data_IF_745310935346
#
_entry.id   IF_745310935346
#
_cell.length_a   1.000
_cell.length_b   1.000
_cell.length_c   1.000
_cell.angle_alpha   90.00
_cell.angle_beta   90.00
_cell.angle_gamma   90.00
#
_symmetry.space_group_name_H-M   'P 1'
#
loop_
_entity.id
_entity.type
_entity.pdbx_description
1 polymer ?
#
# COMPACT_ATOMS: atom_id res chain seq x y z
N UNK A 1 24.25 -15.18 -7.67
CA UNK A 1 23.19 -15.47 -7.10
C UNK A 1 22.66 -14.22 -6.71
N UNK A 2 23.48 -14.00 -5.20
CA UNK A 2 23.46 -12.79 -4.73
C UNK A 2 22.85 -11.27 -5.26
N UNK A 3 23.79 -11.38 -6.12
CA UNK A 3 23.24 -10.16 -7.38
C UNK A 3 21.42 -10.01 -8.12
N UNK A 4 21.46 -11.18 -8.39
CA UNK A 4 20.41 -11.41 -8.69
C UNK A 4 19.26 -11.38 -7.82
N UNK A 5 19.25 -11.87 -6.75
CA UNK A 5 18.68 -11.55 -5.39
C UNK A 5 18.42 -10.08 -5.32
N UNK A 6 19.50 -9.26 -5.16
CA UNK A 6 18.91 -8.18 -4.76
C UNK A 6 18.11 -7.46 -5.51
N UNK A 7 18.66 -7.51 -7.03
CA UNK A 7 18.26 -7.13 -8.40
C UNK A 7 16.55 -7.06 -8.25
N UNK A 8 15.71 -8.62 -7.92
CA UNK A 8 14.75 -8.86 -7.67
C UNK A 8 14.07 -7.76 -6.56
N UNK A 9 15.15 -7.93 -5.71
CA UNK A 9 13.86 -7.22 -4.09
C UNK A 9 13.62 -6.00 -4.66
N UNK A 10 15.23 -4.93 -5.45
CA UNK A 10 14.98 -4.09 -5.64
C UNK A 10 13.82 -3.63 -7.07
N UNK A 11 13.77 -4.19 -7.46
CA UNK A 11 12.59 -4.77 -8.38
C UNK A 11 11.20 -4.56 -8.21
N UNK A 12 10.97 -5.52 -7.24
CA UNK A 12 9.45 -5.38 -6.43
C UNK A 12 9.54 -4.43 -5.56
N UNK A 13 10.10 -3.89 -4.82
CA UNK A 13 10.37 -2.59 -4.06
C UNK A 13 9.61 -1.39 -4.85
N UNK A 14 10.60 -1.21 -6.13
CA UNK A 14 10.01 0.02 -7.10
C UNK A 14 8.89 -0.39 -7.29
N UNK A 15 7.99 -1.28 -7.79
CA UNK A 15 6.91 -1.79 -7.93
C UNK A 15 6.03 -1.10 -6.89
N UNK A 16 6.43 -1.31 -6.00
CA UNK A 16 5.24 -1.21 -4.89
C UNK A 16 5.21 0.53 -4.29
N UNK A 17 6.55 1.19 -4.57
CA UNK A 17 6.57 2.22 -4.67
C UNK A 17 5.92 3.27 -5.53
N UNK A 18 5.33 2.70 -7.08
CA UNK A 18 5.14 3.32 -8.05
C UNK A 18 3.43 3.14 -7.62
N UNK A 19 3.17 1.92 -7.36
CA UNK A 19 1.64 1.64 -6.74
C UNK A 19 1.15 2.94 -5.64
N UNK A 20 2.34 3.13 -4.81
CA UNK A 20 2.00 3.79 -3.53
C UNK A 20 1.90 5.00 -3.75
N UNK A 21 2.70 5.69 -4.44
CA UNK A 21 2.39 6.91 -5.54
C UNK A 21 0.92 7.51 -6.04
N UNK A 22 0.93 6.24 -6.42
CA UNK A 22 -0.59 6.09 -7.60
C UNK A 22 -1.66 6.37 -6.71
N UNK A 23 -1.41 5.56 -5.67
CA UNK A 23 -2.75 6.04 -4.83
C UNK A 23 -2.54 7.17 -3.54
N UNK A 24 -1.66 8.07 -3.57
CA UNK A 24 -0.83 9.13 -3.21
C UNK A 24 -2.05 10.41 -3.88
N UNK A 25 -1.60 10.22 -5.38
CA UNK A 25 -1.73 11.18 -6.11
C UNK A 25 -3.35 10.79 -6.30
N UNK A 26 -3.98 9.97 -6.76
CA UNK A 26 -5.52 9.50 -7.10
C UNK A 26 -6.19 9.85 -5.84
N UNK A 27 -5.77 9.79 -4.65
CA UNK A 27 -6.68 10.65 -3.38
C UNK A 27 -5.84 11.95 -3.12
N UNK A 28 -5.82 13.04 -3.91
CA UNK A 28 -5.58 14.14 -3.22
C UNK A 28 -6.18 15.16 -3.41
N UNK A 29 -7.38 14.83 -4.10
CA UNK A 29 -8.14 15.54 -3.99
C UNK A 29 -9.47 15.31 -2.75
N UNK A 30 -9.10 13.55 -2.26
CA UNK A 30 -10.15 13.39 -1.30
C UNK A 30 -9.79 13.58 -0.11
N UNK A 31 -10.65 14.73 0.71
CA UNK A 31 -10.23 15.54 1.91
C UNK A 31 -10.77 14.72 3.15
N UNK A 32 -12.28 13.86 2.71
CA UNK A 32 -12.48 13.36 4.11
C UNK A 32 -13.20 12.07 3.09
N UNK A 33 -14.22 11.16 4.26
CA UNK A 33 -14.93 9.79 3.56
C UNK A 33 -16.14 10.37 2.83
N UNK A 34 -16.56 11.60 3.12
CA UNK A 34 -17.77 11.63 2.45
C UNK A 34 -17.33 12.40 0.62
N UNK A 35 -16.31 12.14 0.58
CA UNK A 35 -15.23 12.34 -0.44
C UNK A 35 -15.87 11.12 -1.94
N UNK A 36 -15.61 10.15 -0.70
CA UNK A 36 -16.07 8.52 -1.61
C UNK A 36 -17.52 8.17 -1.80
N UNK A 37 -18.03 8.80 -0.57
CA UNK A 37 -19.72 8.17 -1.25
C UNK A 37 -20.34 8.99 -1.65
N UNK A 38 -20.16 10.27 -1.39
CA UNK A 38 -21.05 11.74 -2.15
C UNK A 38 -20.94 11.86 -3.42
N UNK A 39 -20.31 11.62 -4.37
CA UNK A 39 -19.69 11.59 -5.65
C UNK A 39 -19.50 10.48 -6.09
N UNK A 40 -19.64 10.16 -7.68
CA UNK A 40 -19.55 9.45 -8.33
C UNK A 40 -18.16 9.35 -8.94
N UNK A 41 -17.20 10.39 -8.92
CA UNK A 41 -15.84 10.05 -9.20
C UNK A 41 -15.28 9.47 -7.83
N UNK A 42 -15.68 9.47 -6.96
CA UNK A 42 -15.44 9.28 -5.20
C UNK A 42 -15.54 7.46 -5.31
N UNK A 43 -16.38 7.26 -5.72
CA UNK A 43 -16.82 5.86 -5.25
C UNK A 43 -15.44 4.75 -6.24
N UNK A 44 -15.60 5.52 -7.29
CA UNK A 44 -14.92 4.96 -8.39
C UNK A 44 -13.06 4.59 -7.55
N UNK A 45 -12.72 5.92 -7.07
CA UNK A 45 -11.53 5.93 -6.60
C UNK A 45 -11.21 5.32 -5.41
N UNK A 46 -12.23 4.87 -4.58
CA UNK A 46 -11.86 4.23 -3.28
C UNK A 46 -12.14 2.60 -3.65
N UNK A 47 -12.79 2.59 -5.07
CA UNK A 47 -12.66 0.94 -5.66
C UNK A 47 -11.13 1.00 -5.73
N UNK A 48 -10.57 1.70 -6.72
CA UNK A 48 -9.42 1.84 -7.53
C UNK A 48 -8.40 1.61 -6.19
N UNK A 49 -8.83 2.50 -5.07
CA UNK A 49 -7.73 2.34 -4.26
C UNK A 49 -7.45 1.10 -3.18
N UNK A 50 -8.75 0.57 -2.81
CA UNK A 50 -8.68 -0.67 -2.43
C UNK A 50 -7.76 -1.74 -3.56
N UNK A 51 -8.06 -1.92 -4.60
CA UNK A 51 -7.31 -2.88 -5.06
C UNK A 51 -6.20 -3.00 -5.45
N UNK A 52 -5.31 -1.27 -5.43
CA UNK A 52 -4.61 -1.15 -5.36
C UNK A 52 -3.45 -1.52 -4.05
N UNK A 53 -3.96 -1.05 -2.76
CA UNK A 53 -4.04 -1.59 -1.65
C UNK A 53 -3.56 -2.80 -0.85
N UNK A 54 -4.77 -3.85 -1.95
CA UNK A 54 -4.46 -4.99 -1.55
C UNK A 54 -3.43 -5.70 -2.45
N UNK A 55 -3.11 -5.13 -3.22
CA UNK A 55 -1.79 -5.75 -4.69
C UNK A 55 -0.70 -5.28 -3.52
N UNK A 56 -0.25 -4.16 -3.20
CA UNK A 56 0.67 -3.43 -1.99
C UNK A 56 1.11 -4.65 -0.88
N UNK A 57 -0.20 -4.80 -0.29
CA UNK A 57 0.08 -5.66 1.14
C UNK A 57 0.28 -7.06 0.36
N UNK A 58 -0.32 -7.64 -0.64
CA UNK A 58 0.36 -8.83 -1.01
C UNK A 58 1.87 -8.88 -1.24
N UNK A 59 2.06 -7.67 -2.08
CA UNK A 59 3.50 -7.68 -2.60
C UNK A 59 4.84 -8.01 -1.35
N UNK A 60 4.12 -7.18 -0.38
CA UNK A 60 4.98 -6.76 1.00
C UNK A 60 4.97 -7.94 1.78
N UNK A 61 3.93 -9.18 1.60
CA UNK A 61 4.10 -10.40 1.75
C UNK A 61 5.02 -11.21 1.13
N UNK A 62 4.92 -11.33 0.02
CA UNK A 62 5.79 -11.82 -0.86
C UNK A 62 7.03 -11.54 -0.61
N UNK A 63 7.56 -10.07 0.18
CA UNK A 63 8.59 -9.84 0.08
C UNK A 63 9.46 -10.20 1.21
N UNK A 64 8.42 -10.50 1.97
CA UNK A 64 8.48 -10.80 3.65
C UNK A 64 9.03 -12.30 3.70
N UNK A 65 7.94 -13.17 2.66
CA UNK A 65 8.66 -14.36 2.44
C UNK A 65 9.66 -14.85 1.97
N UNK A 66 9.52 -14.26 0.82
CA UNK A 66 10.96 -14.78 -0.28
C UNK A 66 12.12 -14.00 0.28
N UNK A 67 12.18 -12.89 1.41
CA UNK A 67 13.73 -13.12 2.02
C UNK A 67 13.72 -13.50 3.25
N UNK A 68 13.51 -14.06 3.56
CA UNK A 68 13.02 -15.21 5.11
C UNK A 68 13.00 -14.01 6.32
N UNK A 69 12.25 -13.25 6.19
CA UNK A 69 11.77 -11.84 7.59
C UNK A 69 12.97 -11.44 7.86
N UNK A 70 13.79 -11.34 6.72
CA UNK A 70 14.89 -10.17 7.26
C UNK A 70 14.80 -8.69 6.48
N UNK A 71 14.30 -8.84 5.75
CA UNK A 71 14.29 -7.30 5.14
C UNK A 71 13.36 -6.13 5.84
N UNK A 72 11.92 -6.55 6.19
CA UNK A 72 11.35 -5.85 6.74
C UNK A 72 11.54 -5.34 8.13
N UNK A 73 12.31 -5.91 8.78
CA UNK A 73 12.44 -5.23 10.12
C UNK A 73 14.05 -4.25 9.97
N UNK A 74 14.78 -4.01 9.19
CA UNK A 74 15.34 -2.93 8.55
C UNK A 74 15.08 -1.84 8.84
N UNK A 75 13.66 -1.55 8.65
CA UNK A 75 12.84 -0.45 8.23
C UNK A 75 11.87 -0.15 9.22
N UNK A 76 11.65 -0.31 10.90
CA UNK A 76 10.80 -0.43 11.73
C UNK A 76 10.26 1.20 11.59
N UNK A 77 10.23 1.98 10.80
CA UNK A 77 9.87 3.04 10.90
C UNK A 77 8.14 3.03 9.72
N UNK A 78 8.34 1.65 10.05
CA UNK A 78 6.95 1.18 9.01
C UNK A 78 5.95 0.16 9.32
N UNK A 79 5.18 0.48 9.62
CA UNK A 79 3.85 -0.63 10.16
C UNK A 79 3.42 -1.58 9.17
N UNK A 80 4.52 -2.76 8.76
CA UNK A 80 4.52 -3.70 7.76
C UNK A 80 3.20 -4.12 8.46
N UNK A 81 3.14 -4.85 9.36
CA UNK A 81 1.81 -5.52 9.74
C UNK A 81 0.94 -5.20 9.47
N UNK A 82 0.78 -3.91 9.65
CA UNK A 82 -0.75 -3.74 9.25
C UNK A 82 -1.06 -2.72 7.58
N UNK A 83 0.24 -2.81 6.92
CA UNK A 83 0.21 -2.82 6.02
C UNK A 83 0.08 -4.23 4.85
N UNK A 84 0.35 -5.46 5.74
CA UNK A 84 0.26 -6.97 5.35
C UNK A 84 -1.07 -7.07 5.49
N UNK A 85 -1.46 -6.75 6.59
CA UNK A 85 -3.18 -6.91 7.08
C UNK A 85 -3.91 -6.05 6.08
N UNK A 86 -3.85 -5.40 5.58
CA UNK A 86 -5.00 -4.71 4.79
C UNK A 86 -5.94 -4.88 4.05
N UNK A 87 -5.16 -6.24 2.92
CA UNK A 87 -5.97 -7.30 2.39
C UNK A 87 -6.80 -7.67 2.70
N UNK A 88 -6.82 -8.62 4.15
CA UNK A 88 -8.27 -9.10 4.75
C UNK A 88 -8.97 -8.14 5.32
N UNK A 89 -8.95 -7.12 5.90
CA UNK A 89 -9.76 -6.18 6.15
C UNK A 89 -10.51 -5.24 4.75
N UNK A 90 -9.83 -5.28 4.03
CA UNK A 90 -10.44 -5.01 2.71
C UNK A 90 -11.32 -5.68 1.93
N UNK A 91 -10.96 -7.04 2.07
CA UNK A 91 -11.30 -8.12 1.65
C UNK A 91 -12.68 -9.06 2.00
N UNK A 92 -12.78 -9.07 3.64
CA UNK A 92 -14.11 -9.06 4.46
C UNK A 92 -14.96 -8.30 4.58
N UNK A 93 -14.99 -7.22 3.88
CA UNK A 93 -15.97 -6.32 4.12
C UNK A 93 -16.15 -5.43 2.24
N UNK A 94 -15.57 -6.31 1.24
CA UNK A 94 -15.93 -6.11 0.01
C UNK A 94 -16.93 -4.92 0.05
N UNK A 95 -18.34 -5.29 0.25
CA UNK A 95 -19.30 -4.61 -0.22
C UNK A 95 -19.78 -3.57 0.54
N UNK A 96 -18.76 -3.15 1.51
CA UNK A 96 -18.97 -2.48 2.74
C UNK A 96 -17.35 -2.48 2.96
N UNK A 97 -17.02 -1.61 2.01
CA UNK A 97 -15.74 -1.06 2.02
C UNK A 97 -16.05 0.17 3.16
N UNK A 98 -14.71 0.12 3.68
CA UNK A 98 -14.52 1.17 5.10
C UNK A 98 -13.57 2.29 4.41
N UNK A 99 -14.53 2.96 4.05
CA UNK A 99 -13.41 4.58 3.10
C UNK A 99 -12.76 4.90 4.14
N UNK A 100 -13.16 5.26 5.69
CA UNK A 100 -12.47 6.00 6.48
C UNK A 100 -11.01 5.12 7.31
N UNK A 101 -10.98 4.07 7.37
CA UNK A 101 -9.70 3.08 7.11
C UNK A 101 -8.78 3.07 6.24
N UNK A 102 -9.34 2.98 4.56
CA UNK A 102 -8.50 3.56 3.44
C UNK A 102 -8.13 4.75 3.74
N UNK A 103 -8.92 5.75 3.58
CA UNK A 103 -8.24 7.14 3.51
C UNK A 103 -7.22 7.46 4.66
N UNK A 104 -7.51 6.70 6.16
CA UNK A 104 -6.43 6.97 7.14
C UNK A 104 -5.14 6.42 6.51
N UNK A 105 -5.28 5.12 5.85
CA UNK A 105 -3.76 4.32 5.72
C UNK A 105 -3.45 5.38 4.24
N UNK A 106 -3.85 6.16 3.38
CA UNK A 106 -3.44 6.64 2.41
C UNK A 106 -2.85 8.03 3.08
N UNK A 107 -3.37 8.39 3.88
CA UNK A 107 -2.62 9.82 4.17
C UNK A 107 -1.83 9.88 5.17
N UNK A 108 -1.84 8.93 6.09
CA UNK A 108 -0.92 8.89 7.02
C UNK A 108 -0.22 7.94 6.85
N UNK A 109 -0.39 6.62 6.66
CA UNK A 109 0.92 5.42 6.70
C UNK A 109 1.40 5.58 5.41
N UNK A 110 0.63 5.52 3.95
CA UNK A 110 1.21 5.22 2.63
C UNK A 110 2.36 6.46 2.75
N UNK A 111 2.73 8.01 2.97
CA UNK A 111 3.69 8.59 2.85
C UNK A 111 5.08 8.43 3.60
N UNK A 112 5.22 7.22 4.52
CA UNK A 112 6.11 6.99 5.20
C UNK A 112 6.70 5.88 4.42
N UNK A 113 5.96 4.77 3.88
CA UNK A 113 6.50 3.77 2.95
C UNK A 113 7.02 4.38 1.34
N UNK A 114 6.27 5.43 1.30
CA UNK A 114 6.94 6.00 0.06
C UNK A 114 8.10 6.16 -0.18
N UNK A 115 8.67 7.22 1.40
CA UNK A 115 9.66 7.48 1.49
C UNK A 115 10.86 6.65 1.65
N UNK A 116 10.16 5.40 2.10
CA UNK A 116 11.23 4.30 2.33
C UNK A 116 11.67 3.66 0.50
N UNK A 117 11.05 3.34 -0.14
CA UNK A 117 10.83 3.38 -1.68
C UNK A 117 12.18 4.01 -2.38
N UNK A 118 12.21 5.25 -2.19
CA UNK A 118 12.86 6.08 -2.58
C UNK A 118 14.31 5.81 -2.07
N UNK A 119 14.44 6.11 -0.53
CA UNK A 119 15.95 5.29 0.45
C UNK A 119 16.08 3.82 -0.30
N UNK A 120 15.07 2.55 -1.07
CA UNK A 120 16.54 1.99 -1.04
C UNK A 120 16.35 1.74 -2.86
N UNK A 121 16.17 2.64 -2.96
CA UNK A 121 16.20 2.66 -4.99
C UNK A 121 17.68 3.70 -5.16
#
# INVERSE_FOLDING_TARGET
MESSLKQEILYRLKKIETAVQRLITQNEMVKTVNDYYCTPWGMERLESSCMLLIAVGESIKGLDKDTNKQLLPLYPEVDWKGAMGLRDIIAHHYFDIDGETVLDVIKSDLPTLSQLGRLCS
#
